data_IF_086016578686
#
_entry.id   IF_086016578686
#
_cell.length_a   1.000
_cell.length_b   1.000
_cell.length_c   1.000
_cell.angle_alpha   90.00
_cell.angle_beta   90.00
_cell.angle_gamma   90.00
#
_symmetry.space_group_name_H-M   'P 1'
#
loop_
_entity.id
_entity.type
_entity.pdbx_description
1 polymer ?
#
# COMPACT_ATOMS: atom_id res chain seq x y z
N UNK A 1 -6.67 3.44 -13.00
CA UNK A 1 -6.67 4.37 -11.81
C UNK A 1 -5.37 5.42 -12.59
N UNK A 2 -4.86 5.23 -14.12
CA UNK A 2 -3.72 5.82 -14.36
C UNK A 2 -3.89 7.06 -14.91
N UNK A 3 -5.44 7.34 -14.99
CA UNK A 3 -5.85 8.49 -15.78
C UNK A 3 -6.99 9.30 -14.80
N UNK A 4 -6.35 10.41 -14.89
CA UNK A 4 -6.68 11.37 -14.19
C UNK A 4 -8.18 12.03 -14.15
N UNK A 5 -8.86 11.56 -14.56
CA UNK A 5 -10.16 12.15 -15.34
C UNK A 5 -11.01 10.95 -14.74
N UNK A 6 -10.41 9.95 -14.85
CA UNK A 6 -11.27 8.48 -14.30
C UNK A 6 -11.02 8.41 -13.02
N UNK A 7 -9.95 9.20 -12.50
CA UNK A 7 -9.87 9.47 -10.61
C UNK A 7 -10.80 10.50 -10.60
N UNK A 8 -10.98 11.29 -10.98
CA UNK A 8 -11.45 12.38 -10.42
C UNK A 8 -13.23 12.04 -10.43
N UNK A 9 -13.42 11.44 -11.24
CA UNK A 9 -14.79 11.11 -11.25
C UNK A 9 -15.25 10.49 -10.96
N UNK A 10 -14.46 9.60 -10.20
CA UNK A 10 -14.20 8.33 -9.48
C UNK A 10 -14.14 8.60 -7.71
N UNK A 11 -13.90 9.70 -7.69
CA UNK A 11 -13.42 10.19 -6.43
C UNK A 11 -14.55 11.56 -6.18
N UNK A 12 -15.79 11.24 -6.45
CA UNK A 12 -16.90 12.39 -6.30
C UNK A 12 -16.72 13.79 -6.92
N UNK A 13 -15.80 14.18 -7.91
CA UNK A 13 -15.46 15.31 -8.92
C UNK A 13 -14.32 16.31 -7.82
N UNK A 14 -13.52 15.01 -7.23
CA UNK A 14 -12.53 15.97 -6.22
C UNK A 14 -11.03 14.75 -6.38
N UNK A 15 -9.96 15.55 -6.89
CA UNK A 15 -8.49 14.46 -6.31
C UNK A 15 -8.33 14.50 -5.67
N UNK A 16 -7.96 12.98 -5.32
CA UNK A 16 -7.33 12.57 -3.99
C UNK A 16 -6.57 12.64 -3.83
N UNK A 17 -5.75 13.53 -2.27
CA UNK A 17 -4.82 13.58 -2.12
C UNK A 17 -3.54 12.66 -1.64
N UNK A 18 -3.84 11.88 -1.16
CA UNK A 18 -2.67 10.77 -0.47
C UNK A 18 -2.34 9.24 -0.73
N UNK A 19 -3.62 8.97 -1.23
CA UNK A 19 -3.66 7.96 -1.72
C UNK A 19 -4.49 7.29 -3.02
N UNK A 20 -3.58 7.05 -4.20
CA UNK A 20 -4.04 6.73 -5.79
C UNK A 20 -4.97 5.82 -5.48
N UNK A 21 -6.20 5.38 -6.30
CA UNK A 21 -6.70 4.23 -5.95
C UNK A 21 -7.76 3.54 -5.06
N UNK A 22 -7.94 4.29 -4.08
CA UNK A 22 -8.82 4.15 -2.50
C UNK A 22 -9.54 3.07 -2.91
N UNK A 23 -10.49 3.43 -4.23
CA UNK A 23 -11.60 2.80 -4.20
C UNK A 23 -11.09 1.52 -5.31
N UNK A 24 -10.12 1.19 -5.85
CA UNK A 24 -10.12 -0.31 -5.95
C UNK A 24 -10.44 -1.30 -5.58
N UNK A 25 -10.94 -1.54 -4.37
CA UNK A 25 -11.65 -2.36 -3.69
C UNK A 25 -13.17 -2.74 -4.59
N UNK A 26 -13.81 -1.11 -5.14
CA UNK A 26 -14.97 -1.66 -5.64
C UNK A 26 -14.86 -2.33 -6.73
N UNK A 27 -13.47 -1.93 -7.62
CA UNK A 27 -13.22 -2.65 -8.82
C UNK A 27 -12.77 -4.16 -8.63
N UNK A 28 -12.13 -4.38 -7.65
CA UNK A 28 -11.96 -6.05 -7.35
C UNK A 28 -13.17 -6.70 -7.51
N UNK A 29 -14.32 -5.79 -6.90
CA UNK A 29 -15.63 -6.39 -5.96
C UNK A 29 -16.24 -6.97 -7.48
N UNK A 30 -16.48 -5.96 -8.13
CA UNK A 30 -16.83 -5.90 -9.12
C UNK A 30 -16.42 -6.75 -10.37
N UNK A 31 -14.90 -7.01 -10.36
CA UNK A 31 -14.34 -7.97 -11.42
C UNK A 31 -14.50 -9.44 -10.47
N UNK A 32 -15.16 -9.55 -9.31
CA UNK A 32 -14.78 -11.05 -8.33
C UNK A 32 -16.42 -11.42 -8.92
N UNK A 33 -17.38 -10.30 -8.82
CA UNK A 33 -18.87 -10.70 -9.17
C UNK A 33 -19.09 -11.48 -11.05
N UNK A 34 -17.91 -10.95 -11.75
CA UNK A 34 -18.03 -10.99 -12.94
C UNK A 34 -17.77 -12.41 -13.58
N UNK A 35 -16.22 -12.46 -12.21
CA UNK A 35 -15.83 -13.74 -12.35
C UNK A 35 -16.21 -15.13 -12.31
N UNK A 36 -16.66 -14.75 -10.75
CA UNK A 36 -18.45 -16.13 -10.49
C UNK A 36 -19.26 -16.47 -11.24
N UNK A 37 -19.82 -15.36 -12.08
CA UNK A 37 -20.76 -15.73 -12.97
C UNK A 37 -20.00 -16.08 -13.89
N UNK A 38 -19.07 -15.35 -14.94
CA UNK A 38 -18.34 -16.65 -15.90
C UNK A 38 -18.21 -18.15 -15.35
N UNK A 39 -18.01 -18.39 -13.85
CA UNK A 39 -17.92 -19.48 -13.47
C UNK A 39 -18.86 -20.56 -13.57
N UNK A 40 -19.96 -20.23 -13.46
CA UNK A 40 -21.05 -20.90 -13.16
C UNK A 40 -21.63 -20.91 -14.89
N UNK A 41 -21.81 -20.20 -15.40
CA UNK A 41 -21.82 -20.35 -17.18
C UNK A 41 -20.24 -21.03 -17.45
N UNK A 42 -19.42 -21.70 -17.07
CA UNK A 42 -18.10 -22.11 -18.14
C UNK A 42 -18.44 -22.98 -18.87
N UNK A 43 -18.98 -23.78 -18.33
CA UNK A 43 -19.67 -24.74 -19.39
C UNK A 43 -20.57 -24.67 -20.69
N UNK A 44 -21.31 -23.72 -20.72
CA UNK A 44 -21.58 -23.20 -22.06
C UNK A 44 -20.64 -22.23 -22.65
N UNK A 45 -19.05 -22.19 -22.72
CA UNK A 45 -18.53 -21.52 -22.69
C UNK A 45 -18.11 -21.98 -24.74
N UNK A 46 -18.22 -20.88 -25.72
CA UNK A 46 -17.26 -22.07 -26.70
C UNK A 46 -15.54 -21.79 -26.90
N UNK A 47 -15.36 -22.68 -27.19
CA UNK A 47 -13.61 -22.98 -27.59
C UNK A 47 -13.14 -21.40 -28.13
N UNK A 48 -13.98 -21.20 -29.39
CA UNK A 48 -13.61 -19.58 -29.40
C UNK A 48 -13.06 -18.94 -28.46
N UNK A 49 -14.34 -18.58 -27.69
CA UNK A 49 -14.11 -17.32 -26.82
C UNK A 49 -13.17 -17.31 -25.80
N UNK A 50 -12.78 -19.03 -25.58
CA UNK A 50 -11.52 -18.88 -24.57
C UNK A 50 -10.07 -18.84 -25.17
N UNK A 51 -9.80 -18.85 -26.48
CA UNK A 51 -9.17 -18.91 -26.96
C UNK A 51 -9.04 -17.13 -27.35
N UNK A 52 -10.22 -16.61 -27.53
CA UNK A 52 -10.04 -14.80 -27.90
C UNK A 52 -9.86 -14.25 -26.57
N UNK A 53 -10.06 -14.79 -25.73
CA UNK A 53 -9.91 -14.14 -23.81
C UNK A 53 -8.67 -14.50 -23.57
N UNK A 54 -7.66 -15.85 -23.66
CA UNK A 54 -6.16 -16.08 -23.62
C UNK A 54 -5.66 -15.09 -24.65
N UNK A 55 -6.20 -14.90 -25.90
CA UNK A 55 -5.35 -14.10 -26.61
C UNK A 55 -5.16 -12.30 -26.29
N UNK A 56 -6.37 -11.90 -25.91
CA UNK A 56 -6.11 -10.58 -25.00
C UNK A 56 -5.68 -10.63 -23.66
N UNK A 57 -5.54 -11.60 -22.93
CA UNK A 57 -5.01 -11.56 -21.95
C UNK A 57 -3.62 -11.43 -22.07
N UNK A 58 -2.94 -12.10 -23.18
CA UNK A 58 -1.51 -12.21 -23.70
C UNK A 58 -1.09 -11.20 -24.31
N UNK A 59 -2.02 -10.22 -24.85
CA UNK A 59 -2.07 -8.80 -25.45
C UNK A 59 -1.84 -7.45 -24.64
N UNK A 60 -2.87 -8.24 -23.38
CA UNK A 60 -2.88 -6.84 -22.09
C UNK A 60 -1.47 -7.03 -21.13
N UNK A 61 -0.87 -8.52 -21.33
CA UNK A 61 0.36 -8.52 -20.27
C UNK A 61 1.29 -7.98 -21.13
N UNK A 62 1.76 -8.31 -22.88
CA UNK A 62 2.32 -7.48 -23.66
C UNK A 62 2.55 -6.17 -23.22
N UNK A 63 1.33 -5.51 -23.73
CA UNK A 63 1.01 -3.72 -23.24
C UNK A 63 1.34 -3.96 -22.16
N UNK A 64 1.42 -4.05 -20.80
CA UNK A 64 2.05 -4.12 -19.23
C UNK A 64 3.22 -4.11 -19.24
N UNK A 65 3.85 -5.00 -19.98
CA UNK A 65 5.39 -5.20 -19.86
C UNK A 65 6.41 -3.93 -20.71
N UNK A 66 5.60 -3.52 -21.80
CA UNK A 66 5.95 -2.57 -22.67
C UNK A 66 6.02 -1.25 -22.39
N UNK A 67 4.36 -0.86 -21.60
CA UNK A 67 4.18 0.37 -21.60
C UNK A 67 4.86 1.24 -19.97
N UNK A 68 4.49 0.00 -18.85
CA UNK A 68 5.36 0.10 -17.42
C UNK A 68 6.76 0.55 -16.89
N UNK A 69 6.78 1.48 -16.58
CA UNK A 69 8.29 1.32 -16.07
C UNK A 69 8.36 0.26 -14.64
N UNK A 70 9.38 0.35 -14.84
CA UNK A 70 10.16 -0.91 -13.79
C UNK A 70 10.06 -0.11 -12.33
N UNK A 71 10.13 1.26 -12.15
CA UNK A 71 9.82 1.73 -10.89
C UNK A 71 8.09 1.97 -10.28
N UNK A 72 7.20 1.47 -11.41
CA UNK A 72 5.63 1.17 -11.18
C UNK A 72 5.39 -0.18 -10.96
N UNK A 73 6.09 -1.11 -11.70
CA UNK A 73 5.56 -2.68 -11.60
C UNK A 73 6.82 -3.58 -11.63
N UNK A 74 6.98 -4.42 -10.96
CA UNK A 74 8.19 -5.15 -10.73
C UNK A 74 8.14 -6.45 -11.59
N UNK A 75 9.11 -6.64 -12.63
CA UNK A 75 9.08 -7.36 -13.44
C UNK A 75 8.72 -9.07 -13.58
N UNK A 76 9.09 -9.37 -11.92
CA UNK A 76 8.49 -10.45 -11.39
C UNK A 76 7.15 -10.96 -11.16
N UNK A 77 5.92 -9.78 -10.68
CA UNK A 77 4.61 -9.45 -10.76
C UNK A 77 4.34 -9.75 -12.43
N UNK A 78 5.00 -9.53 -13.39
CA UNK A 78 4.40 -9.58 -14.90
C UNK A 78 5.05 -11.21 -15.10
N UNK A 79 5.63 -11.58 -15.04
CA UNK A 79 6.56 -13.16 -15.43
C UNK A 79 5.25 -13.95 -14.40
N UNK A 80 5.09 -13.57 -12.91
CA UNK A 80 4.06 -14.53 -11.99
C UNK A 80 2.49 -14.41 -12.96
N UNK A 81 2.04 -13.13 -13.13
CA UNK A 81 0.87 -13.13 -13.70
C UNK A 81 0.56 -13.72 -14.89
N UNK A 82 1.79 -13.59 -16.32
CA UNK A 82 1.57 -15.04 -17.08
C UNK A 82 1.82 -16.35 -16.93
N UNK A 83 2.69 -16.78 -15.86
CA UNK A 83 2.48 -18.14 -15.68
C UNK A 83 1.13 -18.39 -14.63
N UNK A 84 0.05 -17.76 -14.00
CA UNK A 84 -1.16 -18.08 -13.48
C UNK A 84 -2.03 -18.32 -14.79
N UNK A 85 -2.26 -17.06 -15.39
CA UNK A 85 -2.65 -17.32 -16.72
C UNK A 85 -2.49 -18.23 -17.69
N UNK A 86 -1.60 -18.66 -17.57
CA UNK A 86 -1.34 -20.10 -18.57
C UNK A 86 -1.93 -21.25 -17.99
N UNK A 87 -1.69 -20.86 -16.50
CA UNK A 87 -2.16 -22.23 -15.68
C UNK A 87 -3.96 -22.30 -15.71
N UNK A 88 -4.89 -21.00 -15.44
CA UNK A 88 -6.11 -21.34 -15.73
C UNK A 88 -6.40 -21.29 -17.08
N UNK A 89 -5.79 -20.94 -18.41
CA UNK A 89 -6.31 -21.25 -19.70
C UNK A 89 -6.04 -22.49 -19.63
N UNK A 90 -5.24 -23.34 -19.24
CA UNK A 90 -5.51 -24.80 -19.48
C UNK A 90 -6.19 -25.24 -18.35
N UNK A 91 -6.43 -24.93 -17.55
CA UNK A 91 -7.85 -25.42 -16.64
C UNK A 91 -9.01 -25.61 -17.28
N UNK A 92 -9.50 -24.12 -18.04
CA UNK A 92 -10.29 -23.82 -18.66
C UNK A 92 -10.73 -25.10 -19.50
N UNK A 93 -9.83 -25.17 -20.80
CA UNK A 93 -9.61 -25.95 -21.42
C UNK A 93 -10.26 -27.42 -20.92
N UNK A 94 -9.41 -27.90 -19.73
CA UNK A 94 -9.61 -29.40 -18.97
C UNK A 94 -10.92 -29.04 -18.86
N UNK A 95 -11.53 -27.94 -18.09
CA UNK A 95 -13.19 -28.28 -17.86
C UNK A 95 -14.01 -28.38 -19.06
N UNK A 96 -13.53 -27.58 -19.94
CA UNK A 96 -14.66 -27.64 -21.26
C UNK A 96 -14.29 -29.01 -21.97
N UNK A 97 -13.38 -29.39 -21.90
CA UNK A 97 -13.09 -30.62 -23.62
C UNK A 97 -12.73 -31.78 -22.16
N UNK A 98 -12.66 -31.87 -21.04
CA UNK A 98 -12.60 -33.22 -20.46
C UNK A 98 -13.67 -33.50 -19.62
N UNK A 99 -13.69 -35.14 -19.55
CA UNK A 99 -14.60 -36.11 -19.07
C UNK A 99 -14.88 -35.42 -17.55
N UNK A 100 -15.43 -36.27 -16.94
CA UNK A 100 -16.21 -35.94 -15.81
C UNK A 100 -14.97 -35.80 -14.43
N UNK A 101 -14.32 -36.90 -14.46
CA UNK A 101 -12.92 -37.08 -14.07
C UNK A 101 -11.71 -35.87 -14.17
N UNK A 102 -11.56 -35.56 -15.45
CA UNK A 102 -10.85 -34.72 -15.52
C UNK A 102 -10.79 -33.45 -15.41
N UNK A 103 -12.40 -33.17 -15.69
CA UNK A 103 -13.07 -31.91 -15.03
C UNK A 103 -13.22 -31.65 -13.66
N UNK A 104 -13.13 -32.63 -12.68
CA UNK A 104 -13.19 -32.67 -11.41
C UNK A 104 -11.74 -32.30 -10.74
N UNK A 105 -10.79 -33.05 -11.38
CA UNK A 105 -9.67 -32.55 -11.34
C UNK A 105 -9.41 -31.27 -11.33
N UNK A 106 -9.68 -30.80 -12.71
CA UNK A 106 -9.58 -29.34 -13.37
C UNK A 106 -9.60 -28.30 -12.16
N UNK A 107 -10.99 -28.29 -11.50
CA UNK A 107 -11.68 -28.03 -10.68
C UNK A 107 -10.84 -27.71 -9.39
N UNK A 108 -10.41 -28.59 -8.82
CA UNK A 108 -9.39 -29.02 -7.43
C UNK A 108 -8.24 -28.40 -7.96
N UNK A 109 -7.86 -28.32 -9.44
CA UNK A 109 -6.56 -27.80 -9.26
C UNK A 109 -6.58 -26.75 -9.74
N UNK A 110 -7.92 -25.93 -9.85
CA UNK A 110 -8.00 -24.40 -10.33
C UNK A 110 -8.19 -23.47 -8.24
N UNK A 111 -8.92 -24.95 -7.66
CA UNK A 111 -8.59 -23.92 -6.47
C UNK A 111 -7.21 -23.82 -5.72
N UNK A 112 -6.59 -24.76 -5.89
CA UNK A 112 -5.28 -24.74 -5.44
C UNK A 112 -4.55 -23.53 -5.80
N UNK A 113 -4.61 -23.64 -7.60
CA UNK A 113 -4.31 -22.60 -8.09
C UNK A 113 -4.41 -20.73 -7.62
N UNK A 114 -5.77 -20.80 -7.39
CA UNK A 114 -6.28 -19.38 -6.51
C UNK A 114 -5.64 -19.26 -5.55
N UNK A 115 -5.18 -20.54 -4.74
CA UNK A 115 -4.87 -20.35 -3.03
C UNK A 115 -3.42 -19.93 -3.02
N UNK A 116 -2.27 -20.69 -4.40
CA UNK A 116 -0.88 -20.01 -4.90
C UNK A 116 -1.03 -18.96 -4.80
N UNK A 117 -1.79 -18.67 -5.92
CA UNK A 117 -1.70 -17.18 -6.51
C UNK A 117 -2.09 -15.84 -5.37
N UNK A 118 -2.94 -16.28 -4.56
CA UNK A 118 -3.05 -15.44 -3.18
C UNK A 118 -1.74 -15.70 -2.33
N UNK A 119 -1.26 -16.39 -2.10
CA UNK A 119 -0.35 -16.96 -1.35
C UNK A 119 1.21 -16.35 -1.89
N UNK A 120 1.67 -16.72 -3.30
CA UNK A 120 2.69 -15.60 -4.13
C UNK A 120 2.28 -14.01 -4.17
N UNK A 121 1.20 -13.57 -4.45
CA UNK A 121 0.59 -11.96 -4.78
C UNK A 121 1.22 -11.25 -3.20
N UNK A 122 0.70 -12.25 -2.17
CA UNK A 122 0.65 -11.23 -1.17
C UNK A 122 2.77 -11.00 -0.64
N UNK A 123 2.87 -12.23 -0.94
CA UNK A 123 4.71 -12.56 -0.73
C UNK A 123 4.87 -11.22 -2.01
N UNK A 124 4.52 -10.91 -2.92
CA UNK A 124 5.43 -10.08 -4.27
C UNK A 124 4.94 -8.77 -3.96
N UNK A 125 3.58 -8.49 -3.60
CA UNK A 125 3.31 -7.33 -3.37
C UNK A 125 3.03 -6.77 -1.97
N UNK A 126 4.31 -7.58 -1.00
CA UNK A 126 4.12 -7.75 0.40
C UNK A 126 3.58 -6.69 1.36
N UNK A 127 3.28 -6.80 1.95
CA UNK A 127 3.36 -5.58 3.05
C UNK A 127 4.62 -5.54 3.85
N UNK A 128 5.43 -4.80 3.11
CA UNK A 128 7.03 -4.29 4.07
C UNK A 128 6.44 -3.68 5.39
N UNK A 129 6.67 -4.80 6.14
CA UNK A 129 6.24 -4.78 7.92
C UNK A 129 7.65 -4.80 8.28
N UNK A 130 7.52 -3.85 9.31
CA UNK A 130 8.48 -3.78 10.44
C UNK A 130 8.77 -4.85 11.10
N UNK A 131 9.74 -5.52 11.61
CA UNK A 131 9.25 -7.03 12.50
C UNK A 131 9.04 -5.76 14.16
N UNK A 132 8.08 -6.34 15.19
CA UNK A 132 7.93 -5.81 16.02
C UNK A 132 8.97 -5.47 16.62
N UNK A 133 9.72 -6.41 17.07
CA UNK A 133 10.86 -5.98 17.38
C UNK A 133 12.10 -4.95 17.29
N UNK A 134 12.50 -4.93 16.07
CA UNK A 134 12.82 -3.87 15.08
C UNK A 134 12.20 -2.27 15.60
N UNK A 135 10.70 -2.65 15.74
CA UNK A 135 9.83 -1.10 16.14
C UNK A 135 10.06 -0.77 17.19
N UNK A 136 9.82 -1.58 18.56
CA UNK A 136 10.48 -0.97 19.88
C UNK A 136 11.73 -0.93 20.19
N UNK A 137 12.65 -1.29 18.92
CA UNK A 137 14.04 -1.65 19.77
C UNK A 137 14.05 -0.37 19.86
N UNK A 138 15.15 -0.27 21.00
CA UNK A 138 15.60 1.09 21.97
C UNK A 138 14.75 1.50 22.63
N UNK A 139 13.11 1.62 22.69
CA UNK A 139 12.07 1.87 23.49
C UNK A 139 12.27 2.18 24.65
N UNK A 140 13.11 1.00 25.51
CA UNK A 140 12.83 1.28 27.04
C UNK A 140 14.40 2.30 27.49
N UNK A 141 14.87 2.23 26.02
CA UNK A 141 16.24 3.38 26.24
C UNK A 141 15.73 5.13 26.16
N UNK A 142 15.40 5.02 25.01
CA UNK A 142 14.70 6.35 25.15
C UNK A 142 13.82 7.17 25.91
N UNK A 143 12.50 6.09 26.54
CA UNK A 143 12.12 6.11 27.89
C UNK A 143 12.59 6.59 29.42
N UNK A 144 13.50 5.88 29.24
CA UNK A 144 14.63 6.32 30.60
C UNK A 144 15.67 7.51 30.05
N UNK A 145 15.78 8.01 29.22
CA UNK A 145 16.24 9.21 28.80
C UNK A 145 15.25 10.55 28.61
N UNK A 146 13.92 9.88 28.21
CA UNK A 146 13.20 11.20 28.36
C UNK A 146 12.57 11.11 30.07
N UNK A 147 12.26 10.01 30.30
CA UNK A 147 12.12 10.47 32.02
C UNK A 147 12.86 11.41 33.08
N UNK A 148 13.96 10.92 32.80
CA UNK A 148 15.05 11.85 33.28
C UNK A 148 15.24 13.81 33.26
N UNK A 149 15.09 13.56 31.82
CA UNK A 149 14.73 14.94 31.29
C UNK A 149 13.25 15.23 31.54
N UNK A 150 12.36 14.73 31.73
CA UNK A 150 11.21 15.19 32.27
C UNK A 150 10.90 15.66 33.75
N UNK A 151 11.70 14.74 34.39
CA UNK A 151 11.63 15.26 35.61
C UNK A 151 12.75 16.74 36.41
N UNK A 152 13.77 16.63 35.43
CA UNK A 152 14.91 17.98 35.52
C UNK A 152 13.63 19.21 35.10
N UNK A 153 12.65 19.10 33.77
CA UNK A 153 11.80 20.28 33.68
C UNK A 153 10.72 20.50 34.55
N UNK A 154 10.15 19.82 34.93
CA UNK A 154 9.22 19.90 36.02
C UNK A 154 9.74 20.47 36.99
N UNK A 155 10.63 20.50 37.86
CA UNK A 155 11.64 21.35 38.88
C UNK A 155 11.24 23.04 38.52
N UNK A 156 11.69 23.33 37.18
CA UNK A 156 11.75 24.57 36.49
C UNK A 156 10.60 24.88 35.99
N UNK A 157 9.66 23.98 35.91
CA UNK A 157 8.02 24.52 35.39
C UNK A 157 8.41 25.33 33.90
N UNK A 158 9.46 24.68 33.23
CA UNK A 158 9.31 25.13 31.45
C UNK A 158 8.85 24.11 30.58
N UNK A 159 8.18 24.50 29.84
CA UNK A 159 7.65 23.88 28.64
C UNK A 159 8.57 23.92 27.45
N UNK A 160 8.61 21.91 27.53
CA UNK A 160 9.87 22.29 26.20
C UNK A 160 9.13 20.62 25.31
N UNK A 161 9.74 20.70 24.07
CA UNK A 161 9.74 19.62 23.23
C UNK A 161 10.98 19.04 22.61
N UNK A 162 10.69 17.46 22.48
CA UNK A 162 11.88 16.71 22.37
C UNK A 162 12.21 16.51 20.82
N UNK A 163 12.87 16.37 20.31
CA UNK A 163 12.84 15.81 18.73
C UNK A 163 13.97 14.04 18.53
N UNK A 164 13.72 13.36 18.44
CA UNK A 164 14.81 12.41 17.63
C UNK A 164 15.59 12.81 16.49
N UNK A 165 16.92 12.63 16.25
CA UNK A 165 17.54 12.99 15.27
C UNK A 165 17.66 11.94 14.17
N UNK A 166 17.38 10.86 14.81
CA UNK A 166 17.08 9.52 13.96
C UNK A 166 15.69 8.72 14.30
N UNK A 167 14.59 9.31 13.58
CA UNK A 167 13.06 9.08 13.52
C UNK A 167 12.89 7.45 12.82
N UNK A 168 12.08 6.54 13.28
CA UNK A 168 11.61 5.37 12.65
C UNK A 168 10.06 6.00 11.85
N UNK A 169 9.59 6.82 12.38
CA UNK A 169 8.64 7.79 12.09
C UNK A 169 8.47 8.97 12.01
N UNK A 170 6.90 9.71 12.04
CA UNK A 170 6.45 11.33 12.45
C UNK A 170 5.99 11.34 13.24
N UNK A 171 5.64 10.01 14.05
CA UNK A 171 5.07 9.93 15.44
C UNK A 171 5.49 9.34 16.17
N UNK A 172 6.93 9.00 16.58
CA UNK A 172 7.45 8.41 17.33
C UNK A 172 7.43 9.14 18.80
N UNK A 173 7.08 10.41 18.41
CA UNK A 173 6.42 10.76 20.16
C UNK A 173 5.24 10.12 20.58
N UNK A 174 4.58 9.50 19.80
CA UNK A 174 3.40 8.99 20.49
C UNK A 174 3.62 7.46 21.28
N UNK A 175 4.51 6.84 20.87
CA UNK A 175 4.76 5.72 20.91
C UNK A 175 6.17 5.86 22.12
N UNK A 176 6.56 7.10 22.02
CA UNK A 176 7.83 6.91 23.23
C UNK A 176 7.29 7.70 24.51
N UNK A 177 6.46 8.50 24.18
CA UNK A 177 5.39 9.36 25.17
C UNK A 177 5.48 10.49 25.64
N UNK A 178 6.60 11.70 24.50
CA UNK A 178 7.25 12.76 24.83
C UNK A 178 6.03 13.78 23.85
N UNK A 179 6.29 14.99 24.36
CA UNK A 179 5.78 16.13 23.40
C UNK A 179 6.77 15.96 22.05
N UNK A 180 6.28 16.14 20.90
CA UNK A 180 7.09 16.76 19.80
C UNK A 180 6.69 18.07 19.20
N UNK A 181 7.79 18.28 18.37
CA UNK A 181 7.87 19.30 17.03
C UNK A 181 7.45 18.69 15.64
N UNK A 182 7.43 17.29 15.97
CA UNK A 182 7.01 16.56 15.05
C UNK A 182 5.86 15.95 14.72
N UNK A 183 4.85 15.79 13.62
CA UNK A 183 3.63 15.22 13.51
C UNK A 183 3.29 14.35 12.44
N UNK A 184 2.23 13.58 12.30
CA UNK A 184 1.70 12.96 11.15
C UNK A 184 -0.31 12.77 11.64
N UNK A 185 -0.71 13.33 10.77
CA UNK A 185 -2.20 12.98 11.28
C UNK A 185 -2.93 13.90 9.71
N UNK A 186 -3.94 12.36 9.24
CA UNK A 186 -4.90 12.07 8.45
C UNK A 186 -5.36 13.54 8.44
N UNK A 187 -5.78 14.56 9.88
CA UNK A 187 -7.05 15.61 10.28
C UNK A 187 -5.89 16.76 10.52
N UNK A 188 -4.58 16.52 9.91
CA UNK A 188 -3.28 17.91 9.80
C UNK A 188 -3.92 19.52 9.63
N UNK A 189 -4.15 20.50 10.36
CA UNK A 189 -4.17 21.98 10.12
C UNK A 189 -3.15 22.11 9.80
N UNK A 190 -3.68 22.33 8.38
CA UNK A 190 -3.08 23.10 7.33
C UNK A 190 -1.88 24.01 7.53
N UNK A 191 -2.56 25.12 8.42
CA UNK A 191 -1.87 26.41 8.77
C UNK A 191 -0.75 25.69 9.40
N UNK A 192 -0.61 25.20 10.38
CA UNK A 192 0.63 24.71 10.86
C UNK A 192 1.87 24.23 9.83
N UNK A 193 1.29 23.63 9.16
CA UNK A 193 2.05 22.77 7.98
C UNK A 193 2.68 23.83 7.27
N UNK A 194 1.98 24.96 6.82
CA UNK A 194 2.31 26.04 6.04
C UNK A 194 3.80 26.73 6.66
N UNK A 195 3.15 26.80 8.11
CA UNK A 195 4.06 27.74 8.79
C UNK A 195 5.33 26.75 8.83
N UNK A 196 5.32 25.67 8.98
CA UNK A 196 6.89 25.28 9.13
C UNK A 196 7.33 24.94 8.00
N UNK A 197 6.99 24.96 6.85
CA UNK A 197 7.54 25.19 5.31
C UNK A 197 7.54 26.86 4.99
N UNK A 198 7.33 27.53 5.84
CA UNK A 198 7.77 28.95 5.42
C UNK A 198 8.53 29.36 6.56
N UNK A 199 8.73 28.93 7.14
CA UNK A 199 9.95 28.75 8.38
C UNK A 199 11.60 27.94 7.58
N UNK A 200 11.50 27.43 7.11
CA UNK A 200 11.98 26.40 5.61
C UNK A 200 12.43 25.15 6.50
N UNK A 201 11.56 24.57 7.57
CA UNK A 201 11.27 23.23 7.91
C UNK A 201 10.34 22.26 6.84
N UNK A 202 10.42 20.96 7.34
CA UNK A 202 9.79 20.42 6.42
C UNK A 202 7.93 19.98 6.60
N UNK A 203 7.41 20.57 5.51
CA UNK A 203 5.85 20.22 5.77
C UNK A 203 5.22 19.83 5.00
N UNK A 204 4.04 19.21 4.77
CA UNK A 204 2.76 18.55 4.25
C UNK A 204 1.62 18.35 4.25
N UNK A 205 0.52 17.96 3.45
CA UNK A 205 -1.19 17.76 3.92
C UNK A 205 -1.11 16.73 4.68
N UNK A 206 -0.08 16.36 5.59
CA UNK A 206 -0.72 15.66 6.09
C UNK A 206 0.49 15.59 7.56
N UNK A 207 1.52 16.22 7.28
CA UNK A 207 2.56 16.06 7.88
C UNK A 207 3.32 17.56 8.25
N UNK A 208 3.81 17.50 9.45
CA UNK A 208 4.97 18.75 9.69
C UNK A 208 6.20 17.70 10.31
N UNK A 209 6.91 18.26 10.28
CA UNK A 209 8.73 17.49 11.13
C UNK A 209 9.59 18.60 11.63
N UNK A 210 9.95 18.81 12.74
CA UNK A 210 10.60 20.22 13.27
C UNK A 210 12.38 19.73 13.06
N UNK A 211 12.80 17.89 12.26
CA UNK A 211 13.92 18.02 11.70
C UNK A 211 14.79 18.88 10.58
N UNK A 212 15.95 19.25 10.65
CA UNK A 212 16.17 20.52 10.16
C UNK A 212 16.53 21.74 10.46
N UNK A 213 15.61 21.86 11.58
CA UNK A 213 15.33 23.16 12.43
C UNK A 213 17.05 23.74 12.75
N UNK A 214 16.66 24.90 12.58
CA UNK A 214 17.95 25.77 12.96
C UNK A 214 17.99 26.14 14.41
N UNK A 215 19.38 26.22 15.18
CA UNK A 215 19.18 26.35 16.57
C UNK A 215 18.43 27.21 17.07
N UNK A 216 17.76 28.45 15.97
CA UNK A 216 16.95 29.48 16.64
C UNK A 216 16.01 28.84 16.45
N UNK A 217 15.53 28.22 15.25
CA UNK A 217 14.28 27.66 15.18
C UNK A 217 13.37 26.79 16.04
N UNK A 218 14.69 26.15 16.37
CA UNK A 218 14.53 24.96 18.00
C UNK A 218 14.20 25.75 18.91
N UNK A 219 14.92 26.73 19.55
CA UNK A 219 15.02 27.78 20.39
C UNK A 219 13.78 28.07 20.61
N UNK A 220 12.95 28.98 19.87
CA UNK A 220 11.54 29.65 19.53
C UNK A 220 10.80 28.55 19.30
N UNK A 221 10.66 27.07 18.92
CA UNK A 221 9.64 26.37 19.27
C UNK A 221 9.85 25.36 20.50
N UNK A 222 10.48 25.78 21.09
CA UNK A 222 10.87 24.98 22.42
C UNK A 222 10.96 23.71 22.48
N UNK A 223 12.24 23.74 21.31
CA UNK A 223 12.74 22.34 21.28
C UNK A 223 14.53 22.33 21.94
#
# INVERSE_FOLDING_TARGET
>A
FSNNMLDFIWHGLHFPTSLPGRQSFLYAFLALVIAYEALLYIRELKLWQVFAAGGMSVVFLLFCNHFMDETTMEQTSIWASGAFFACYFVIVLGILIGKKRIRQLMLATGCLAVVAELVINYNLTGLDTISRTDYVKNLADYRAVLSETAEKSDEDSVFYRTEELERKTKNDAALSGYHSGTQFSSLMNLNVSHFYQDVGMEGGKNFYCAGGATPLLSAMLSI
#
